data_IF_117904453821
#
_entry.id   IF_117904453821
#
_cell.length_a   1.000
_cell.length_b   1.000
_cell.length_c   1.000
_cell.angle_alpha   90.00
_cell.angle_beta   90.00
_cell.angle_gamma   90.00
#
_symmetry.space_group_name_H-M   'P 1'
#
loop_
_entity.id
_entity.type
_entity.pdbx_description
1 polymer ?
#
# COMPACT_ATOMS: atom_id res chain seq x y z
N UNK A 1 19.23 23.44 1.39
CA UNK A 1 18.09 23.81 2.02
C UNK A 1 17.48 22.59 2.42
N UNK A 2 17.34 22.22 4.27
CA UNK A 2 16.66 21.21 5.09
C UNK A 2 15.54 21.19 4.68
N UNK A 3 15.16 19.98 3.97
CA UNK A 3 13.71 18.83 3.95
C UNK A 3 13.47 19.07 4.86
N UNK A 4 12.25 19.79 5.43
CA UNK A 4 10.99 19.73 6.71
C UNK A 4 10.64 18.67 7.10
N UNK A 5 11.23 18.08 8.32
CA UNK A 5 10.87 16.92 9.05
C UNK A 5 9.63 16.73 9.28
N UNK A 6 8.68 15.64 8.64
CA UNK A 6 7.42 15.05 8.59
C UNK A 6 7.10 15.15 10.28
N UNK A 7 5.82 16.00 10.87
CA UNK A 7 5.48 15.92 11.77
C UNK A 7 4.28 14.74 11.75
N UNK A 8 4.52 13.78 13.42
CA UNK A 8 3.76 12.64 13.79
C UNK A 8 2.00 12.55 12.86
N UNK A 9 1.56 13.76 12.96
CA UNK A 9 0.28 13.84 12.97
C UNK A 9 -0.24 13.65 11.32
N UNK A 10 0.88 14.40 10.49
CA UNK A 10 0.86 14.40 9.18
C UNK A 10 1.19 13.48 8.54
N UNK A 11 2.43 12.54 8.81
CA UNK A 11 2.59 11.03 8.58
C UNK A 11 1.28 10.25 9.04
N UNK A 12 0.33 10.36 9.92
CA UNK A 12 -0.95 9.36 10.57
C UNK A 12 -1.60 9.77 9.54
N UNK A 13 -2.21 11.19 8.99
CA UNK A 13 -3.17 11.07 8.18
C UNK A 13 -2.49 10.89 6.90
N UNK A 14 -1.33 10.74 6.52
CA UNK A 14 -1.50 10.48 4.92
C UNK A 14 -0.99 8.70 5.00
N UNK A 15 -0.68 8.15 6.12
CA UNK A 15 -0.75 7.04 6.26
C UNK A 15 -2.58 6.26 6.52
N UNK A 16 -2.93 7.01 7.49
CA UNK A 16 -4.47 6.45 7.08
C UNK A 16 -4.92 6.61 5.56
N UNK A 17 -4.68 7.25 4.82
CA UNK A 17 -5.37 7.76 3.37
C UNK A 17 -5.24 7.19 2.61
N UNK A 18 -3.72 6.40 2.61
CA UNK A 18 -3.21 5.39 1.82
C UNK A 18 -3.92 3.86 2.18
N UNK A 19 -4.73 3.56 3.19
CA UNK A 19 -4.34 2.60 3.32
C UNK A 19 -6.23 2.53 3.51
N UNK A 20 -6.86 3.13 3.25
CA UNK A 20 -7.95 3.51 3.17
C UNK A 20 -8.32 3.37 1.91
N UNK A 21 -7.66 4.09 1.07
CA UNK A 21 -7.16 3.94 -0.41
C UNK A 21 -7.44 2.42 -1.23
N UNK A 22 -6.41 1.91 -0.33
CA UNK A 22 -6.29 0.16 -0.36
C UNK A 22 -7.50 -0.47 -0.88
N UNK A 23 -8.24 -0.16 0.83
CA UNK A 23 -9.41 -1.19 1.06
C UNK A 23 -10.55 -0.70 0.06
N UNK A 24 -11.30 0.79 -0.14
CA UNK A 24 -11.77 1.21 -1.29
C UNK A 24 -11.80 0.64 -2.53
N UNK A 25 -10.68 0.24 -2.72
CA UNK A 25 -10.25 -0.13 -4.23
C UNK A 25 -10.43 -1.26 -4.71
N UNK A 26 -9.83 -2.19 -3.28
CA UNK A 26 -10.40 -3.69 -3.00
C UNK A 26 -11.90 -3.84 -3.17
N UNK A 27 -12.77 -3.07 -2.28
CA UNK A 27 -14.11 -3.04 -2.22
C UNK A 27 -14.57 -3.15 -3.12
N UNK A 28 -14.15 -2.13 -4.52
CA UNK A 28 -14.94 -1.68 -6.07
C UNK A 28 -14.46 -2.62 -6.21
N UNK A 29 -13.28 -3.35 -6.68
CA UNK A 29 -12.89 -4.36 -7.54
C UNK A 29 -13.96 -5.90 -7.14
N UNK A 30 -14.50 -6.33 -5.45
CA UNK A 30 -14.95 -7.35 -5.44
C UNK A 30 -16.57 -7.16 -5.74
N UNK A 31 -17.24 -5.84 -5.89
CA UNK A 31 -18.10 -5.69 -6.06
C UNK A 31 -18.76 -5.70 -7.20
N UNK A 32 -17.74 -5.46 -8.42
CA UNK A 32 -17.74 -5.67 -9.97
C UNK A 32 -16.88 -6.68 -10.35
N UNK A 33 -16.92 -7.61 -9.59
CA UNK A 33 -16.42 -8.93 -9.43
C UNK A 33 -15.01 -8.98 -10.84
N UNK A 34 -14.31 -7.89 -10.75
CA UNK A 34 -13.15 -8.21 -11.12
C UNK A 34 -11.85 -9.09 -10.18
N UNK A 35 -11.81 -9.01 -9.52
CA UNK A 35 -10.78 -10.16 -8.57
C UNK A 35 -11.88 -10.13 -6.87
N UNK A 36 -11.26 -11.82 -6.71
CA UNK A 36 -12.09 -12.48 -5.09
C UNK A 36 -10.73 -11.60 -4.32
N UNK A 37 -10.45 -10.49 -3.78
CA UNK A 37 -9.30 -10.20 -2.84
C UNK A 37 -10.43 -10.00 -1.42
N UNK A 38 -9.50 -10.83 -0.93
CA UNK A 38 -10.03 -10.58 0.78
C UNK A 38 -9.27 -9.47 1.43
N UNK A 39 -9.94 -8.74 2.29
CA UNK A 39 -9.07 -7.52 2.46
C UNK A 39 -9.36 -7.84 4.38
N UNK A 40 -8.64 -7.41 5.11
CA UNK A 40 -8.51 -7.82 6.25
C UNK A 40 -7.68 -6.46 6.75
N UNK A 41 -8.43 -5.56 8.26
CA UNK A 41 -7.90 -4.37 8.20
C UNK A 41 -7.99 -5.08 9.93
N UNK A 42 -6.21 -4.35 10.41
CA UNK A 42 -6.35 -4.50 12.01
C UNK A 42 -4.97 -3.34 12.35
N UNK A 43 -5.59 -2.27 12.63
CA UNK A 43 -5.13 -1.03 12.92
C UNK A 43 -4.40 -0.60 12.14
N UNK A 44 -2.87 -0.49 12.33
CA UNK A 44 -1.76 -0.34 11.11
C UNK A 44 -1.57 -1.24 10.03
N UNK A 45 -2.12 -2.37 9.72
CA UNK A 45 -2.19 -2.98 8.97
C UNK A 45 -3.75 -3.17 8.27
N UNK A 46 -3.23 -3.50 6.62
CA UNK A 46 -4.08 -4.34 5.95
C UNK A 46 -3.23 -5.47 5.33
N UNK A 47 -4.25 -6.29 5.55
CA UNK A 47 -4.00 -7.35 4.47
C UNK A 47 -4.82 -7.91 3.34
N UNK A 48 -4.31 -8.16 2.22
CA UNK A 48 -4.70 -9.01 1.09
C UNK A 48 -4.60 -9.85 1.00
N UNK A 49 -5.64 -10.96 0.70
CA UNK A 49 -5.54 -12.51 0.48
C UNK A 49 -5.84 -12.48 -0.70
N UNK A 50 -5.08 -13.28 -1.88
CA UNK A 50 -5.47 -13.06 -3.21
C UNK A 50 -6.48 -14.64 -3.40
N UNK A 51 -7.06 -14.97 -4.34
CA UNK A 51 -7.37 -16.49 -4.74
C UNK A 51 -6.50 -17.60 -4.98
N UNK A 52 -4.87 -17.41 -5.23
CA UNK A 52 -4.19 -17.98 -4.91
C UNK A 52 -3.76 -18.49 -3.77
N UNK A 53 -4.02 -17.89 -2.46
CA UNK A 53 -3.52 -17.88 -1.37
C UNK A 53 -2.44 -17.30 -0.84
N UNK A 54 -2.40 -16.68 -1.90
CA UNK A 54 -0.88 -15.24 -1.69
C UNK A 54 -1.35 -14.19 -0.88
N UNK A 55 -0.39 -13.68 -0.20
CA UNK A 55 -0.80 -12.28 0.60
C UNK A 55 0.08 -10.94 0.27
N UNK A 56 -0.43 -9.77 0.58
CA UNK A 56 0.07 -8.73 0.37
C UNK A 56 -0.18 -8.12 1.40
N UNK A 57 0.76 -7.86 2.26
CA UNK A 57 0.63 -6.68 3.75
C UNK A 57 0.90 -5.49 3.78
N UNK A 58 0.09 -4.47 3.91
CA UNK A 58 0.74 -3.26 4.20
C UNK A 58 0.85 -2.35 5.83
N UNK A 59 1.46 -2.32 6.17
CA UNK A 59 1.52 -2.04 7.52
C UNK A 59 2.34 -0.80 7.27
N UNK A 60 2.07 0.17 8.70
CA UNK A 60 2.15 1.66 9.43
C UNK A 60 3.55 1.15 9.94
N UNK A 61 5.14 2.36 9.85
CA UNK A 61 5.90 2.25 11.00
C UNK A 61 6.30 3.49 11.22
N UNK A 62 5.42 3.88 12.74
CA UNK A 62 5.43 5.22 13.04
C UNK A 62 6.86 5.45 13.55
N UNK A 63 7.68 4.83 14.29
CA UNK A 63 9.04 5.46 14.68
C UNK A 63 9.84 5.71 13.36
N UNK A 64 9.29 4.88 11.88
CA UNK A 64 10.67 5.71 10.65
C UNK A 64 9.82 6.48 9.68
N UNK A 65 8.70 7.27 10.16
CA UNK A 65 7.64 7.30 9.30
C UNK A 65 7.55 6.42 7.91
N UNK A 66 7.85 5.24 8.24
CA UNK A 66 7.44 4.45 6.57
C UNK A 66 6.22 3.99 6.70
N UNK A 67 5.52 3.44 4.91
CA UNK A 67 4.98 2.65 5.35
C UNK A 67 5.98 1.41 4.57
N UNK A 68 5.50 0.29 5.00
CA UNK A 68 5.62 -1.14 4.90
C UNK A 68 4.71 -2.29 3.76
N UNK A 69 5.52 -2.61 2.87
CA UNK A 69 4.55 -3.62 1.92
C UNK A 69 5.54 -4.64 2.04
N UNK A 70 5.00 -5.85 2.11
CA UNK A 70 5.42 -7.23 2.10
C UNK A 70 4.10 -7.94 0.70
N UNK A 71 5.14 -8.57 0.05
CA UNK A 71 4.71 -8.78 -1.41
C UNK A 71 5.28 -10.62 -1.27
N UNK A 72 5.36 -11.76 -2.39
CA UNK A 72 5.87 -12.53 -2.34
C UNK A 72 6.99 -12.54 -3.00
N UNK A 73 7.32 -11.46 -3.58
CA UNK A 73 8.28 -10.92 -4.34
C UNK A 73 9.58 -10.31 -3.61
N UNK A 74 8.96 -9.74 -2.39
CA UNK A 74 9.82 -8.68 -1.54
C UNK A 74 9.02 -7.59 -0.47
N UNK A 75 9.94 -7.28 0.13
CA UNK A 75 9.69 -6.21 0.82
C UNK A 75 10.20 -5.20 0.73
N UNK A 76 9.46 -4.10 0.67
CA UNK A 76 9.31 -2.76 -0.19
C UNK A 76 9.08 -1.51 1.16
N UNK A 77 10.09 -0.96 1.21
CA UNK A 77 9.77 0.69 2.46
C UNK A 77 9.54 1.86 2.08
N UNK A 78 8.74 2.54 2.08
CA UNK A 78 8.42 3.91 1.63
C UNK A 78 8.53 5.14 2.52
N UNK A 79 8.58 6.06 2.32
CA UNK A 79 8.79 7.56 2.86
C UNK A 79 7.67 8.26 1.94
N UNK A 80 7.30 9.55 2.64
CA UNK A 80 6.59 10.43 2.34
C UNK A 80 7.55 11.32 1.60
N UNK A 81 7.78 12.05 0.61
CA UNK A 81 8.57 12.58 -0.40
C UNK A 81 7.47 13.20 -1.18
N UNK A 82 7.68 14.47 -1.52
CA UNK A 82 6.85 15.44 -2.06
C UNK A 82 5.32 15.79 -1.87
N UNK A 83 4.72 15.07 -0.93
CA UNK A 83 3.40 14.44 -0.62
C UNK A 83 3.28 12.48 -1.86
N UNK A 84 4.22 11.99 -2.17
CA UNK A 84 3.82 10.59 -2.15
C UNK A 84 4.66 10.14 -1.71
N UNK A 85 4.30 8.50 -2.17
CA UNK A 85 5.39 7.32 -0.98
C UNK A 85 6.04 7.00 -1.79
N UNK A 86 7.35 7.25 -1.56
CA UNK A 86 8.47 6.90 -2.90
C UNK A 86 9.24 5.40 -1.41
N UNK A 87 9.41 4.73 -2.63
CA UNK A 87 10.40 3.20 -1.86
C UNK A 87 11.79 3.82 -2.22
N UNK A 88 12.54 3.45 -0.36
CA UNK A 88 13.54 4.09 -0.32
C UNK A 88 14.84 3.76 -0.62
N UNK A 89 15.13 2.57 -1.67
CA UNK A 89 15.67 1.85 -2.68
C UNK A 89 15.66 1.94 -4.02
N UNK A 90 14.71 2.54 -4.17
CA UNK A 90 14.46 2.87 -6.20
C UNK A 90 13.42 3.94 -6.56
N UNK A 91 12.89 4.48 -5.36
CA UNK A 91 11.97 5.68 -5.51
C UNK A 91 10.75 5.49 -6.46
N UNK A 92 10.59 3.93 -6.32
CA UNK A 92 9.37 4.18 -7.09
C UNK A 92 8.10 4.43 -6.25
N UNK A 93 6.88 4.55 -6.48
CA UNK A 93 6.04 5.00 -6.07
C UNK A 93 4.87 3.70 -5.27
N UNK A 94 4.37 3.88 -4.14
CA UNK A 94 3.92 2.87 -3.46
C UNK A 94 2.55 2.39 -3.71
N UNK A 95 1.37 2.99 -4.96
CA UNK A 95 0.05 2.44 -5.16
C UNK A 95 1.00 2.15 -6.87
N UNK A 96 2.08 2.29 -7.61
CA UNK A 96 2.98 1.56 -8.86
C UNK A 96 3.58 0.37 -8.50
N UNK A 97 4.01 0.48 -7.46
CA UNK A 97 4.39 -0.80 -7.07
C UNK A 97 3.53 -1.90 -6.38
N UNK A 98 2.37 -1.70 -5.63
CA UNK A 98 0.86 -2.50 -5.23
C UNK A 98 0.52 -2.58 -6.45
N UNK A 99 0.47 -2.10 -7.24
CA UNK A 99 0.21 -2.42 -8.34
C UNK A 99 0.60 -3.44 -9.41
N UNK A 100 1.73 -3.52 -9.85
CA UNK A 100 2.44 -4.48 -10.07
C UNK A 100 2.62 -5.79 -9.36
N UNK A 101 2.71 -5.66 -7.83
CA UNK A 101 3.00 -6.82 -7.19
C UNK A 101 1.05 -7.76 -6.77
N UNK A 102 0.61 -6.84 -7.00
CA UNK A 102 -0.93 -7.21 -6.69
C UNK A 102 -1.36 -7.79 -8.11
N UNK A 103 -1.39 -7.00 -9.46
CA UNK A 103 -0.91 -7.81 -10.82
C UNK A 103 -0.46 -9.11 -10.48
N UNK A 104 0.68 -9.17 -10.36
CA UNK A 104 1.51 -10.36 -10.48
C UNK A 104 0.61 -11.63 -9.56
N UNK A 105 0.49 -11.53 -8.38
CA UNK A 105 -0.16 -12.31 -7.68
C UNK A 105 -1.86 -12.80 -7.90
N UNK A 106 -2.68 -11.86 -8.34
CA UNK A 106 -4.41 -11.23 -9.11
C UNK A 106 -3.85 -12.22 -10.38
N UNK A 107 -3.02 -12.15 -10.98
CA UNK A 107 -3.02 -12.95 -12.27
C UNK A 107 -3.51 -12.38 -13.47
N UNK A 108 -3.75 -10.95 -13.44
CA UNK A 108 -4.76 -9.88 -14.44
C UNK A 108 -3.86 -8.90 -13.90
N UNK A 109 -4.30 -7.95 -14.49
CA UNK A 109 -3.93 -5.87 -14.51
C UNK A 109 -5.27 -5.80 -13.64
N UNK A 110 -4.13 -5.33 -12.39
CA UNK A 110 -4.69 -4.62 -10.95
C UNK A 110 -4.14 -3.62 -10.81
N UNK A 111 -4.95 -2.38 -11.05
CA UNK A 111 -4.29 -1.00 -10.15
C UNK A 111 -4.90 -0.21 -9.66
N UNK A 112 -3.76 0.08 -8.55
CA UNK A 112 -4.42 1.30 -7.40
C UNK A 112 -4.14 2.30 -7.61
N UNK A 113 -4.48 3.56 -7.49
CA UNK A 113 -4.22 4.47 -7.77
C UNK A 113 -4.63 5.54 -6.46
N UNK A 114 -3.59 6.38 -5.67
CA UNK A 114 -4.17 7.78 -4.84
C UNK A 114 -5.13 7.59 -5.10
N UNK A 115 -6.21 8.29 -3.68
CA UNK A 115 -7.24 9.04 -3.90
C UNK A 115 -7.74 10.45 -4.00
#
# INVERSE_FOLDING_TARGET
>A
MSTPTLQDTEYQAAAERLLAAIERQCDDWLQQGVVDIDTHRAGSLVELEFPDRSKIVVNKQPPLHEIWLAARNGGFHFKLDGGAWRDTRDGVEFFARLSEEASRQGGQALRFAPA
#
